data_IF_205574803022
#
_entry.id   IF_205574803022
#
_cell.length_a   1.000
_cell.length_b   1.000
_cell.length_c   1.000
_cell.angle_alpha   90.00
_cell.angle_beta   90.00
_cell.angle_gamma   90.00
#
_symmetry.space_group_name_H-M   'P 1'
#
loop_
_entity.id
_entity.type
_entity.pdbx_description
1 polymer ?
#
# COMPACT_ATOMS: atom_id res chain seq x y z
N UNK A 1 -16.92 -15.44 -4.69
CA UNK A 1 -15.74 -14.52 -5.32
C UNK A 1 -15.82 -13.54 -4.80
N UNK A 2 -16.02 -13.34 -3.59
CA UNK A 2 -16.00 -11.40 -3.73
C UNK A 2 -14.64 -11.04 -3.41
N UNK A 3 -14.30 -10.69 -4.37
CA UNK A 3 -12.74 -9.59 -4.51
C UNK A 3 -13.21 -8.14 -3.73
N UNK A 4 -12.14 -8.22 -2.55
CA UNK A 4 -12.21 -7.13 -1.69
C UNK A 4 -11.59 -5.90 -3.45
N UNK A 5 -12.48 -5.24 -3.48
CA UNK A 5 -12.33 -4.14 -4.56
C UNK A 5 -12.12 -2.77 -3.96
N UNK A 6 -12.14 -2.89 -2.13
CA UNK A 6 -11.99 -1.34 -1.44
C UNK A 6 -10.20 -1.33 -2.37
N UNK A 7 -9.48 -2.03 -2.43
CA UNK A 7 -8.10 -1.86 -2.38
C UNK A 7 -7.80 -1.35 -3.84
N UNK A 8 -8.84 -1.44 -5.15
CA UNK A 8 -8.33 -1.37 -6.39
C UNK A 8 -8.57 -0.06 -6.74
N UNK A 9 -9.86 0.74 -5.53
CA UNK A 9 -9.24 2.01 -5.72
C UNK A 9 -8.41 2.99 -5.49
N UNK A 10 -7.96 2.38 -4.37
CA UNK A 10 -6.93 3.23 -3.85
C UNK A 10 -5.96 3.66 -4.68
N UNK A 11 -5.19 3.08 -5.19
CA UNK A 11 -3.75 3.70 -6.21
C UNK A 11 -5.24 4.64 -7.55
N UNK A 12 -6.16 4.33 -7.43
CA UNK A 12 -6.78 5.22 -8.75
C UNK A 12 -6.73 7.23 -8.59
N UNK A 13 -7.43 6.90 -7.26
CA UNK A 13 -8.04 8.81 -6.99
C UNK A 13 -6.79 8.99 -6.24
N UNK A 14 -6.61 10.38 -5.48
CA UNK A 14 -5.45 10.65 -4.77
C UNK A 14 -5.37 10.27 -3.24
N UNK A 15 -5.89 9.00 -3.25
CA UNK A 15 -5.59 8.54 -1.83
C UNK A 15 -4.20 8.48 -1.05
N UNK A 16 -4.39 8.79 -0.29
CA UNK A 16 -3.13 8.79 0.41
C UNK A 16 -2.31 7.65 1.14
N UNK A 17 -1.65 7.68 1.37
CA UNK A 17 -0.68 6.20 1.97
C UNK A 17 -1.53 5.87 3.39
N UNK A 18 -1.15 6.70 4.12
CA UNK A 18 -2.34 6.63 5.46
C UNK A 18 -3.65 5.73 5.44
N UNK A 19 -4.53 6.55 4.41
CA UNK A 19 -5.54 5.90 3.87
C UNK A 19 -5.53 4.25 3.52
N UNK A 20 -4.56 3.79 2.61
CA UNK A 20 -3.95 2.44 1.97
C UNK A 20 -3.55 1.59 3.51
N UNK A 21 -2.86 2.07 4.39
CA UNK A 21 -2.42 1.44 5.46
C UNK A 21 -3.63 0.92 6.72
N UNK A 22 -4.32 1.56 6.65
CA UNK A 22 -5.79 1.93 7.41
C UNK A 22 -6.84 0.88 6.85
N UNK A 23 -7.09 0.59 5.58
CA UNK A 23 -7.88 -0.20 5.03
C UNK A 23 -7.60 -1.63 5.40
N UNK A 24 -8.30 -2.14 6.13
CA UNK A 24 -8.44 -3.93 6.68
C UNK A 24 -9.05 -4.42 5.10
N UNK A 25 -8.05 -5.15 4.84
CA UNK A 25 -8.58 -6.25 3.28
C UNK A 25 -9.31 -7.27 3.84
N UNK A 26 -9.62 -7.72 5.65
CA UNK A 26 -10.79 -8.18 5.88
C UNK A 26 -11.68 -8.31 6.48
N UNK A 27 -11.38 -6.59 6.36
CA UNK A 27 -12.95 -5.91 7.62
C UNK A 27 -14.51 -6.31 7.30
N UNK A 28 -14.64 -7.10 6.29
CA UNK A 28 -16.27 -7.61 5.38
C UNK A 28 -16.57 -8.93 5.54
N UNK A 29 -14.90 -9.61 5.71
CA UNK A 29 -15.43 -11.61 5.98
C UNK A 29 -15.30 -11.57 7.66
N UNK A 30 -16.29 -12.00 8.10
CA UNK A 30 -16.89 -12.53 9.65
C UNK A 30 -16.43 -13.26 9.84
N UNK A 31 -16.49 -14.54 9.10
CA UNK A 31 -16.28 -15.95 9.44
C UNK A 31 -14.38 -16.10 9.41
N UNK A 32 -13.96 -17.07 9.91
CA UNK A 32 -12.45 -17.23 10.48
C UNK A 32 -12.12 -18.45 9.17
N UNK A 33 -13.30 -19.08 8.82
CA UNK A 33 -12.90 -20.24 7.81
C UNK A 33 -12.58 -19.21 6.23
N UNK A 34 -13.39 -18.49 6.32
CA UNK A 34 -13.38 -17.71 4.78
C UNK A 34 -11.80 -16.83 5.19
N UNK A 35 -11.69 -16.19 5.95
CA UNK A 35 -10.58 -15.33 6.06
C UNK A 35 -8.98 -15.81 5.93
N UNK A 36 -9.10 -17.55 5.98
CA UNK A 36 -8.09 -18.07 5.91
C UNK A 36 -7.69 -18.30 4.53
N UNK A 37 -8.91 -18.22 3.51
CA UNK A 37 -9.01 -18.39 2.32
C UNK A 37 -7.98 -17.35 1.40
N UNK A 38 -7.70 -15.83 2.10
CA UNK A 38 -7.43 -14.91 1.67
C UNK A 38 -5.92 -14.91 1.59
N UNK A 39 -5.93 -15.11 0.54
CA UNK A 39 -3.75 -15.01 0.29
C UNK A 39 -3.44 -14.17 0.50
N UNK A 40 -4.15 -12.75 -0.04
CA UNK A 40 -3.25 -11.44 0.48
C UNK A 40 -4.29 -10.85 -1.17
N UNK A 41 -3.64 -9.74 -1.42
CA UNK A 41 -4.33 -8.53 -2.48
C UNK A 41 -3.09 -8.00 -3.32
N UNK A 42 -3.50 -6.90 -4.26
CA UNK A 42 -2.81 -6.24 -5.28
C UNK A 42 -3.19 -5.20 -5.29
N UNK A 43 -2.68 -4.18 -6.02
CA UNK A 43 -2.40 -2.81 -5.94
C UNK A 43 -2.34 -2.59 -7.35
N UNK A 44 -3.46 -1.60 -7.79
CA UNK A 44 -3.28 -1.40 -9.52
C UNK A 44 -2.82 0.14 -9.95
N UNK A 45 -2.03 0.36 -10.42
CA UNK A 45 -1.87 2.12 -11.06
C UNK A 45 -2.12 2.21 -12.54
N UNK A 46 -3.07 2.30 -12.31
CA UNK A 46 -3.77 2.98 -13.99
C UNK A 46 -2.65 4.42 -14.34
N UNK A 47 -2.41 4.31 -15.65
CA UNK A 47 -2.04 5.39 -16.70
C UNK A 47 -2.48 6.63 -17.14
N UNK A 48 -3.85 6.48 -16.79
CA UNK A 48 -4.39 7.89 -17.34
C UNK A 48 -3.89 9.14 -16.92
N UNK A 49 -3.14 9.43 -15.68
CA UNK A 49 -2.55 10.39 -15.66
C UNK A 49 -1.46 10.47 -14.99
N UNK A 50 -0.76 9.40 -15.49
CA UNK A 50 0.48 9.22 -14.72
C UNK A 50 1.85 8.71 -15.93
N UNK A 51 3.04 9.32 -16.42
CA UNK A 51 3.89 9.13 -17.03
C UNK A 51 5.10 8.42 -16.22
N UNK A 52 6.34 8.18 -16.90
CA UNK A 52 7.20 7.84 -15.99
C UNK A 52 8.18 8.91 -15.18
N UNK A 53 7.79 9.61 -15.71
CA UNK A 53 8.59 11.11 -14.58
C UNK A 53 7.51 11.71 -13.54
N UNK A 54 6.55 11.07 -13.26
CA UNK A 54 6.10 10.86 -12.17
C UNK A 54 5.31 9.40 -11.21
N UNK A 55 6.07 8.36 -11.89
CA UNK A 55 5.13 7.54 -11.36
C UNK A 55 5.93 7.09 -10.04
N UNK A 56 7.04 7.15 -9.59
CA UNK A 56 7.67 6.58 -8.64
C UNK A 56 6.98 7.61 -7.36
N UNK A 57 6.83 8.99 -7.99
CA UNK A 57 6.30 9.75 -6.65
C UNK A 57 4.54 9.42 -6.43
N UNK A 58 3.91 9.15 -7.44
CA UNK A 58 2.36 8.45 -7.64
C UNK A 58 2.01 6.67 -6.28
N UNK A 59 3.43 6.19 -7.16
CA UNK A 59 3.47 4.61 -6.35
C UNK A 59 3.70 5.04 -4.98
N UNK A 60 4.79 5.40 -4.21
CA UNK A 60 5.48 5.71 -3.06
C UNK A 60 5.38 6.54 -2.64
N UNK A 61 4.93 6.51 -1.23
CA UNK A 61 4.95 5.25 -0.01
C UNK A 61 3.69 4.51 -0.31
N UNK A 62 3.27 5.12 -0.97
CA UNK A 62 1.29 3.78 -0.69
C UNK A 62 1.58 2.58 -1.11
N UNK A 63 2.69 2.26 -2.14
CA UNK A 63 2.69 0.85 -1.89
C UNK A 63 3.42 -0.27 -1.25
N UNK A 64 4.52 0.85 -0.48
CA UNK A 64 5.24 0.13 0.37
C UNK A 64 3.85 0.36 1.89
N UNK A 65 2.97 1.01 1.75
CA UNK A 65 2.00 1.21 3.00
C UNK A 65 1.12 0.28 3.22
N UNK A 66 0.76 -0.68 1.45
CA UNK A 66 -0.09 -1.37 1.40
C UNK A 66 1.13 -2.74 1.93
N UNK A 67 2.26 -3.08 1.24
CA UNK A 67 2.85 -4.07 1.64
C UNK A 67 3.09 -4.60 2.94
N UNK A 68 2.91 -3.52 3.68
CA UNK A 68 3.78 -3.45 5.49
C UNK A 68 2.31 -4.18 5.46
N UNK A 69 0.68 -3.82 5.05
CA UNK A 69 -0.23 -4.07 5.79
C UNK A 69 -0.69 -5.98 4.90
N UNK A 70 0.17 -6.68 4.14
CA UNK A 70 -0.33 -7.44 3.28
C UNK A 70 0.58 -8.58 4.06
N UNK A 71 1.85 -7.80 4.45
CA UNK A 71 2.89 -8.67 4.90
C UNK A 71 3.12 -9.00 6.56
N UNK A 72 2.19 -8.04 7.36
CA UNK A 72 2.20 -8.07 9.38
C UNK A 72 0.74 -8.76 9.86
N UNK A 73 0.70 -9.19 10.45
CA UNK A 73 -0.68 -9.63 11.27
C UNK A 73 -1.34 -8.63 11.38
N UNK A 74 -2.74 -9.89 11.55
CA UNK A 74 -3.53 -8.86 11.91
C UNK A 74 -3.58 -7.75 13.00
N UNK A 75 -3.55 -6.56 12.85
CA UNK A 75 -3.72 -5.99 14.80
C UNK A 75 -4.66 -4.57 14.02
N UNK A 76 -5.47 -5.10 14.84
CA UNK A 76 -7.22 -4.05 14.82
C UNK A 76 -6.64 -2.70 15.70
N UNK A 77 -5.51 -2.59 16.43
CA UNK A 77 -4.69 -1.20 17.11
C UNK A 77 -4.23 -0.70 15.88
N UNK A 78 -3.89 -0.96 15.06
CA UNK A 78 -2.61 -0.64 14.12
C UNK A 78 -3.54 1.05 13.05
N UNK A 79 -2.74 2.49 13.70
CA UNK A 79 -2.92 2.97 12.69
C UNK A 79 -1.74 3.81 11.83
N UNK A 80 -1.91 4.51 11.34
CA UNK A 80 -1.08 5.53 10.37
C UNK A 80 0.04 6.24 11.27
N UNK A 81 -0.33 6.67 12.31
CA UNK A 81 0.67 7.38 12.76
C UNK A 81 1.36 6.59 13.58
N UNK A 82 1.39 5.28 13.81
CA UNK A 82 2.22 4.01 14.57
C UNK A 82 3.28 3.57 13.36
N UNK A 83 2.88 4.20 12.53
CA UNK A 83 3.54 3.30 10.61
C UNK A 83 4.64 4.66 10.52
N UNK A 84 4.24 5.97 10.97
CA UNK A 84 4.52 7.25 10.27
C UNK A 84 6.31 7.23 9.94
N UNK A 85 7.00 6.80 10.82
CA UNK A 85 8.58 7.14 10.74
C UNK A 85 8.96 6.14 10.47
N UNK A 86 8.32 4.64 9.92
CA UNK A 86 8.44 3.60 9.20
C UNK A 86 8.35 4.03 7.45
N UNK A 87 7.41 4.69 7.08
CA UNK A 87 7.39 4.98 5.79
C UNK A 87 7.94 6.08 5.87
N UNK A 88 8.60 7.24 6.52
CA UNK A 88 9.42 8.02 6.15
C UNK A 88 10.77 7.60 5.60
N UNK A 89 11.48 6.92 6.89
CA UNK A 89 12.75 5.69 6.95
C UNK A 89 12.32 5.37 5.20
N UNK A 90 11.37 4.94 5.18
CA UNK A 90 11.43 3.61 3.63
C UNK A 90 11.66 4.57 2.89
N UNK A 91 11.34 6.34 2.84
CA UNK A 91 11.23 6.98 1.29
C UNK A 91 12.33 7.07 1.28
N UNK A 92 13.12 7.56 2.53
CA UNK A 92 14.63 8.32 2.66
C UNK A 92 15.35 7.19 2.01
N UNK A 93 15.41 5.92 2.05
CA UNK A 93 15.98 4.92 1.62
C UNK A 93 15.60 4.56 0.11
N UNK A 94 14.39 4.79 -0.24
CA UNK A 94 13.71 4.39 -2.07
C UNK A 94 15.18 5.86 -2.38
N UNK A 95 14.60 6.81 -1.92
CA UNK A 95 15.00 8.28 -2.94
C UNK A 95 17.00 7.85 -2.81
N UNK A 96 17.59 7.53 -1.43
CA UNK A 96 19.52 6.82 -2.20
C UNK A 96 19.39 5.97 -3.15
N UNK A 97 18.85 4.76 -2.55
CA UNK A 97 18.82 3.59 -3.61
C UNK A 97 18.32 4.45 -5.25
N UNK A 98 17.68 5.11 -5.46
CA UNK A 98 17.33 5.58 -7.17
C UNK A 98 18.40 6.35 -7.35
N UNK A 99 19.29 7.63 -6.69
CA UNK A 99 19.88 8.10 -6.65
C UNK A 99 21.39 7.53 -7.19
N UNK A 100 21.28 6.54 -6.76
CA UNK A 100 22.70 5.63 -6.91
C UNK A 100 22.72 5.36 -8.66
N UNK A 101 21.37 4.73 -9.24
CA UNK A 101 20.91 4.14 -10.59
C UNK A 101 21.28 4.99 -11.37
N UNK A 102 21.07 6.71 -10.73
CA UNK A 102 20.97 7.89 -11.82
C UNK A 102 22.67 8.03 -12.16
N UNK A 103 24.10 7.46 -11.39
CA UNK A 103 25.22 7.74 -11.22
C UNK A 103 25.69 7.04 -12.06
N UNK A 104 25.50 5.99 -13.15
CA UNK A 104 26.25 4.95 -13.56
C UNK A 104 25.97 5.59 -15.31
#
# INVERSE_FOLDING_TARGET
MTRNHARYYLLHLEVTWKQVYETEPLANIADPGERALVLGGELCKWGESTDASVFDGKVWPRLAAAAETFWSPLDPTRTAQSAEARMEWFRCRLFCSHRRSFTM
#
